data_IF_771265299205
#
_entry.id   IF_771265299205
#
_cell.length_a   1.000
_cell.length_b   1.000
_cell.length_c   1.000
_cell.angle_alpha   90.00
_cell.angle_beta   90.00
_cell.angle_gamma   90.00
#
_symmetry.space_group_name_H-M   'P 1'
#
loop_
_entity.id
_entity.type
_entity.pdbx_description
1 polymer ?
#
# COMPACT_ATOMS: atom_id res chain seq x y z
N UNK A 1 -29.36 -2.56 -1.64
CA UNK A 1 -28.02 -1.74 -1.71
C UNK A 1 -27.30 -2.56 -0.64
N UNK A 2 -26.90 -2.41 0.23
CA UNK A 2 -26.20 -2.73 1.26
C UNK A 2 -25.64 -4.52 1.23
N UNK A 3 -26.32 -5.45 0.82
CA UNK A 3 -26.14 -6.68 0.52
C UNK A 3 -25.58 -6.74 -0.92
N UNK A 4 -26.02 -5.61 -1.86
CA UNK A 4 -24.88 -5.48 -3.19
C UNK A 4 -23.64 -5.37 -3.05
N UNK A 5 -23.13 -4.37 -2.00
CA UNK A 5 -22.17 -3.28 -2.07
C UNK A 5 -21.07 -4.69 -1.01
N UNK A 6 -21.59 -5.73 0.09
CA UNK A 6 -20.79 -6.48 0.42
C UNK A 6 -20.53 -7.93 -0.52
N UNK A 7 -21.01 -7.99 -1.81
CA UNK A 7 -20.89 -8.85 -2.69
C UNK A 7 -20.10 -8.45 -3.39
N UNK A 8 -19.46 -7.47 -3.86
CA UNK A 8 -18.69 -6.50 -4.71
C UNK A 8 -17.56 -6.01 -3.92
N UNK A 9 -17.26 -6.10 -2.62
CA UNK A 9 -16.39 -5.83 -1.45
C UNK A 9 -15.68 -7.10 -1.09
N UNK A 10 -16.58 -8.20 -1.27
CA UNK A 10 -15.68 -9.36 -1.07
C UNK A 10 -15.26 -9.92 -2.61
N UNK A 11 -15.79 -9.70 -3.77
CA UNK A 11 -15.43 -9.86 -4.97
C UNK A 11 -13.96 -9.33 -5.43
N UNK A 12 -14.14 -8.10 -4.63
CA UNK A 12 -12.54 -7.58 -5.01
C UNK A 12 -11.85 -7.85 -4.43
N UNK A 13 -12.20 -7.65 -2.97
CA UNK A 13 -10.66 -8.53 -1.73
C UNK A 13 -10.35 -9.94 -2.14
N UNK A 14 -11.41 -10.72 -2.58
CA UNK A 14 -10.79 -12.42 -2.90
C UNK A 14 -9.45 -12.11 -4.57
N UNK A 15 -10.33 -11.20 -5.35
CA UNK A 15 -9.40 -10.59 -6.70
C UNK A 15 -8.17 -10.38 -6.39
N UNK A 16 -7.94 -9.33 -5.06
CA UNK A 16 -6.72 -8.61 -4.73
C UNK A 16 -5.83 -9.72 -4.67
N UNK A 17 -6.51 -10.57 -3.31
CA UNK A 17 -5.64 -11.62 -2.67
C UNK A 17 -5.20 -12.76 -3.89
N UNK A 18 -6.12 -13.00 -4.71
CA UNK A 18 -5.61 -14.20 -5.91
C UNK A 18 -4.68 -13.46 -6.61
N UNK A 19 -4.56 -12.20 -6.78
CA UNK A 19 -4.03 -11.75 -8.00
C UNK A 19 -2.31 -10.66 -7.41
N UNK A 20 -2.19 -10.44 -6.48
CA UNK A 20 -1.14 -9.91 -5.67
C UNK A 20 -0.65 -10.86 -4.98
N UNK A 21 -1.26 -11.99 -4.47
CA UNK A 21 -0.54 -12.76 -3.94
C UNK A 21 1.27 -12.79 -3.34
N UNK A 22 1.63 -12.99 -4.79
CA UNK A 22 2.93 -12.93 -4.87
C UNK A 22 3.98 -11.27 -4.57
N UNK A 23 3.28 -10.22 -5.43
CA UNK A 23 3.39 -9.06 -4.68
C UNK A 23 3.41 -8.41 -3.35
N UNK A 24 2.58 -8.76 -2.63
CA UNK A 24 1.86 -8.85 -1.16
C UNK A 24 3.07 -9.72 -0.18
N UNK A 25 3.19 -10.68 -0.54
CA UNK A 25 4.84 -11.03 -0.13
C UNK A 25 5.99 -10.42 0.03
N UNK A 26 6.15 -10.22 -1.98
CA UNK A 26 7.53 -9.76 -1.87
C UNK A 26 7.92 -7.96 -1.35
N UNK A 27 6.23 -7.40 -1.09
CA UNK A 27 6.59 -6.44 -0.71
C UNK A 27 6.96 -6.55 1.04
N UNK A 28 6.00 -7.60 1.64
CA UNK A 28 6.49 -8.09 3.42
C UNK A 28 8.15 -8.30 3.26
N UNK A 29 8.66 -9.02 2.46
CA UNK A 29 10.02 -9.26 2.34
C UNK A 29 10.77 -7.65 2.46
N UNK A 30 10.27 -7.38 0.95
CA UNK A 30 11.23 -5.74 0.93
C UNK A 30 11.24 -5.29 2.32
N UNK A 31 10.16 -5.05 2.67
CA UNK A 31 9.92 -4.18 4.37
C UNK A 31 10.96 -4.52 5.49
N UNK A 32 10.88 -6.30 5.72
CA UNK A 32 11.36 -7.11 6.62
C UNK A 32 13.03 -6.61 6.32
N UNK A 33 13.52 -6.51 5.39
CA UNK A 33 15.10 -5.89 5.26
C UNK A 33 15.36 -4.49 5.78
N UNK A 34 14.51 -3.95 5.99
CA UNK A 34 14.77 -2.52 6.75
C UNK A 34 14.23 -2.87 8.13
N UNK A 35 13.71 -3.89 9.05
CA UNK A 35 13.15 -4.10 9.80
C UNK A 35 13.95 -4.91 10.60
N UNK A 36 14.95 -5.71 9.84
CA UNK A 36 15.92 -6.67 10.44
C UNK A 36 17.05 -5.67 10.00
N UNK A 37 17.45 -4.73 9.54
CA UNK A 37 18.52 -3.97 9.21
C UNK A 37 18.74 -3.07 10.42
N UNK A 38 19.87 -2.05 9.53
CA UNK A 38 19.69 -0.65 10.04
C UNK A 38 19.22 0.25 9.71
N UNK A 39 17.99 -0.09 8.87
CA UNK A 39 16.69 0.82 8.50
C UNK A 39 15.84 1.03 8.96
N UNK A 40 14.41 2.25 8.61
CA UNK A 40 13.30 1.75 9.34
C UNK A 40 12.61 1.67 7.71
N UNK A 41 11.58 1.13 8.32
CA UNK A 41 9.97 0.91 7.50
C UNK A 41 9.31 3.21 7.54
N UNK A 42 9.05 3.00 6.68
CA UNK A 42 8.03 4.51 6.44
C UNK A 42 6.86 3.91 5.78
N UNK A 43 6.14 4.77 6.05
CA UNK A 43 4.17 4.27 5.25
C UNK A 43 4.10 5.94 5.08
N UNK A 44 3.48 5.94 3.93
CA UNK A 44 2.97 7.33 3.66
C UNK A 44 1.43 6.99 2.65
N UNK A 45 0.50 7.45 3.28
CA UNK A 45 -0.59 7.53 3.05
C UNK A 45 -1.01 9.08 2.15
N UNK A 46 -1.45 9.17 1.14
CA UNK A 46 -2.35 10.61 0.47
C UNK A 46 -3.69 10.46 0.49
N UNK A 47 -3.78 11.51 0.50
CA UNK A 47 -5.59 11.63 0.52
C UNK A 47 -5.85 10.98 1.43
N UNK A 48 -7.27 10.31 1.36
CA UNK A 48 -7.82 9.25 1.71
C UNK A 48 -7.34 8.36 2.36
N UNK A 49 -5.53 7.86 1.63
CA UNK A 49 -5.59 6.55 2.20
C UNK A 49 -4.41 7.09 3.07
N UNK A 50 -4.49 7.76 4.04
CA UNK A 50 -3.94 8.18 5.19
C UNK A 50 -4.51 7.41 6.59
N UNK A 51 -5.68 7.02 6.34
CA UNK A 51 -6.25 5.99 7.13
C UNK A 51 -5.57 4.87 7.36
N UNK A 52 -4.59 4.31 6.21
CA UNK A 52 -3.54 3.58 6.69
C UNK A 52 -2.48 3.43 7.23
N UNK A 53 -2.36 5.07 7.60
CA UNK A 53 -1.09 5.45 8.36
C UNK A 53 -2.06 5.39 9.47
N UNK A 54 -3.12 6.19 9.94
CA UNK A 54 -4.01 6.07 11.48
C UNK A 54 -4.10 4.23 11.64
N UNK A 55 -4.30 3.24 11.44
CA UNK A 55 -4.39 1.98 11.55
C UNK A 55 -2.69 1.80 12.04
N UNK A 56 -1.86 1.68 11.01
CA UNK A 56 -0.35 1.04 11.32
C UNK A 56 0.16 1.77 12.44
N UNK A 57 0.02 3.26 12.26
CA UNK A 57 0.91 3.78 14.06
C UNK A 57 -0.26 4.17 14.76
N UNK A 58 -1.36 4.11 14.99
CA UNK A 58 -2.58 3.78 16.33
C UNK A 58 -3.51 2.87 16.30
N UNK A 59 -3.91 2.01 15.50
CA UNK A 59 -4.50 1.14 15.23
C UNK A 59 -4.28 0.23 16.78
N UNK A 60 -5.28 -0.57 16.56
CA UNK A 60 -4.93 -1.77 18.17
C UNK A 60 -4.23 -2.48 18.21
N UNK A 61 -3.33 -2.98 16.54
CA UNK A 61 -1.81 -3.73 16.62
C UNK A 61 -1.29 -2.83 15.82
N UNK A 62 -0.54 -1.59 16.05
CA UNK A 62 0.66 -1.04 15.54
C UNK A 62 1.45 -2.21 15.02
N UNK A 63 2.01 -1.17 13.52
CA UNK A 63 3.30 -1.66 12.85
C UNK A 63 4.45 -1.35 13.70
N UNK A 64 5.27 -2.67 14.55
CA UNK A 64 5.98 -2.02 15.49
C UNK A 64 7.76 -1.00 14.81
N UNK A 65 8.08 -1.82 13.33
CA UNK A 65 9.07 -1.16 12.97
C UNK A 65 8.82 -0.17 11.96
N UNK A 66 7.65 0.37 11.83
CA UNK A 66 6.71 1.65 10.94
C UNK A 66 7.01 3.11 11.47
N UNK A 67 7.64 4.14 10.93
CA UNK A 67 7.47 5.49 11.23
C UNK A 67 6.66 6.13 10.16
N UNK A 68 6.14 7.41 10.68
CA UNK A 68 5.72 8.37 9.64
C UNK A 68 7.07 8.95 8.93
N UNK A 69 6.80 9.11 7.36
CA UNK A 69 7.67 9.54 6.31
C UNK A 69 7.56 11.32 7.08
N UNK A 70 8.58 12.06 7.68
CA UNK A 70 8.36 13.37 8.04
C UNK A 70 9.13 14.24 7.37
N UNK A 71 10.32 13.37 6.39
CA UNK A 71 11.22 14.09 6.03
C UNK A 71 11.96 13.21 4.69
N UNK A 72 11.30 13.20 3.53
CA UNK A 72 12.24 12.64 2.31
C UNK A 72 13.67 12.76 2.06
N UNK A 73 14.25 13.85 2.39
CA UNK A 73 15.53 14.32 2.43
C UNK A 73 16.62 13.48 3.49
N UNK A 74 16.08 13.11 4.39
CA UNK A 74 16.88 11.98 5.59
C UNK A 74 16.84 10.68 5.19
N UNK A 75 16.65 10.20 4.44
CA UNK A 75 16.54 8.54 4.15
C UNK A 75 17.47 8.35 3.28
N UNK A 76 17.77 6.83 3.77
CA UNK A 76 18.98 6.03 2.84
C UNK A 76 18.20 4.89 2.32
N UNK A 77 19.67 3.95 1.52
CA UNK A 77 18.99 2.94 1.08
C UNK A 77 18.94 1.69 1.70
N UNK A 78 19.12 1.61 3.52
CA UNK A 78 18.75 0.78 4.02
C UNK A 78 17.17 1.33 4.72
N UNK A 79 16.30 2.37 4.43
CA UNK A 79 15.26 2.18 5.03
C UNK A 79 14.67 1.80 3.44
N UNK A 80 12.76 1.63 3.91
CA UNK A 80 12.20 1.21 2.84
C UNK A 80 10.80 1.99 2.93
N UNK A 81 10.42 2.17 2.18
CA UNK A 81 9.14 3.39 2.03
C UNK A 81 7.60 2.38 1.62
N UNK A 82 6.68 2.26 1.82
CA UNK A 82 5.29 1.98 1.36
C UNK A 82 4.56 2.79 1.50
N UNK A 83 3.70 3.08 0.17
CA UNK A 83 3.25 4.05 -0.48
C UNK A 83 2.02 3.76 -0.56
N UNK A 84 0.71 4.80 -0.01
CA UNK A 84 -0.67 3.94 -0.27
C UNK A 84 -0.96 5.08 -1.14
N UNK A 85 -1.46 5.53 -2.59
CA UNK A 85 -2.25 6.08 -2.97
C UNK A 85 -3.85 6.01 -3.85
N UNK A 86 -4.65 6.66 -4.46
CA UNK A 86 -5.84 5.97 -4.79
C UNK A 86 -5.56 5.40 -6.18
N UNK A 87 -4.62 5.96 -7.32
CA UNK A 87 -4.34 5.88 -8.25
C UNK A 87 -3.00 6.11 -8.59
N UNK A 88 -2.10 5.27 -9.29
CA UNK A 88 -0.88 5.74 -9.37
C UNK A 88 -0.53 6.90 -10.35
N UNK A 89 -1.51 7.59 -10.95
CA UNK A 89 -1.12 9.06 -11.72
C UNK A 89 -1.44 9.62 -10.48
N UNK A 90 -1.01 9.77 -9.21
CA UNK A 90 -0.70 10.68 -8.30
C UNK A 90 -0.03 11.35 -8.02
N UNK A 91 -0.04 12.48 -8.97
CA UNK A 91 1.11 13.79 -9.15
C UNK A 91 2.31 14.19 -7.63
N UNK A 92 1.39 14.04 -6.30
CA UNK A 92 2.18 13.67 -5.31
C UNK A 92 2.71 12.67 -4.96
N UNK A 93 2.44 11.70 -5.03
CA UNK A 93 3.20 10.15 -4.76
C UNK A 93 3.78 9.97 -5.81
N UNK A 94 4.12 10.40 -7.13
CA UNK A 94 4.65 10.10 -8.19
C UNK A 94 6.31 11.41 -8.24
N UNK A 95 5.73 12.26 -7.23
CA UNK A 95 7.04 13.49 -6.67
C UNK A 95 7.72 13.03 -5.25
N UNK A 96 7.08 11.88 -4.93
CA UNK A 96 7.83 11.51 -3.72
C UNK A 96 8.80 9.94 -4.18
N UNK A 97 7.91 9.21 -5.30
CA UNK A 97 8.78 8.29 -5.98
C UNK A 97 9.98 8.63 -6.88
N UNK A 98 9.72 9.54 -6.95
CA UNK A 98 11.16 10.25 -8.18
C UNK A 98 11.98 10.44 -6.92
N UNK A 99 11.88 11.22 -5.64
CA UNK A 99 13.13 11.21 -4.62
C UNK A 99 13.67 9.73 -4.12
N UNK A 100 12.72 9.19 -3.40
CA UNK A 100 12.69 7.74 -3.17
C UNK A 100 13.92 6.94 -3.78
N UNK A 101 13.96 7.13 -5.45
CA UNK A 101 14.79 6.73 -6.83
C UNK A 101 16.00 7.29 -6.46
N UNK A 102 15.61 8.53 -6.70
CA UNK A 102 16.77 9.28 -6.78
C UNK A 102 18.00 9.48 -5.74
N UNK A 103 17.66 8.68 -4.45
CA UNK A 103 18.33 8.47 -3.34
C UNK A 103 18.45 7.03 -3.14
N UNK A 104 17.98 6.31 -3.83
CA UNK A 104 18.03 4.46 -4.23
C UNK A 104 17.81 3.81 -2.97
N UNK A 105 16.78 4.77 -2.30
CA UNK A 105 15.73 3.85 -1.64
C UNK A 105 14.79 3.24 -2.21
N UNK A 106 14.70 1.85 -1.84
CA UNK A 106 13.36 0.63 -2.27
C UNK A 106 12.21 0.88 -1.44
N UNK A 107 10.90 0.83 -2.47
CA UNK A 107 9.83 1.19 -1.82
C UNK A 107 8.79 0.54 -2.91
N UNK A 108 7.91 0.27 -2.17
CA UNK A 108 6.11 -0.43 -2.51
C UNK A 108 5.68 0.20 -3.18
N UNK A 109 4.26 0.06 -3.71
CA UNK A 109 3.50 0.81 -3.95
C UNK A 109 1.80 0.33 -3.75
N UNK A 110 0.77 0.72 -3.54
CA UNK A 110 0.11 0.04 -3.34
C UNK A 110 -1.44 1.13 -3.87
N UNK A 111 -1.68 1.14 -4.97
CA UNK A 111 -2.64 1.79 -5.77
C UNK A 111 -3.71 1.05 -7.05
N UNK A 112 -4.44 1.92 -7.51
CA UNK A 112 -5.24 1.77 -8.51
C UNK A 112 -4.32 1.55 -10.26
N UNK A 113 -3.75 0.61 -10.91
CA UNK A 113 -3.20 1.13 -12.48
C UNK A 113 -4.33 2.35 -13.55
N UNK A 114 -3.73 3.23 -13.42
CA UNK A 114 -4.70 4.17 -14.91
C UNK A 114 -3.69 3.67 -15.73
N UNK A 115 -4.62 3.22 -16.91
CA UNK A 115 -4.05 2.98 -18.09
C UNK A 115 -4.14 4.69 -19.04
N UNK A 116 -2.70 4.81 -19.53
CA UNK A 116 -2.47 5.81 -20.57
C UNK A 116 -2.17 7.01 -19.58
N UNK A 117 -1.80 7.53 -18.31
CA UNK A 117 -1.07 8.29 -17.37
C UNK A 117 -0.19 8.62 -18.10
N UNK A 118 0.45 9.94 -18.18
CA UNK A 118 1.70 10.06 -19.04
C UNK A 118 3.03 10.06 -18.13
N UNK A 119 2.63 9.46 -16.76
CA UNK A 119 3.63 8.99 -15.69
C UNK A 119 2.70 8.41 -14.60
N UNK A 120 3.72 6.97 -14.66
CA UNK A 120 2.76 5.76 -14.01
C UNK A 120 3.62 5.23 -13.16
N UNK A 121 3.08 5.77 -11.35
CA UNK A 121 3.84 5.27 -10.30
C UNK A 121 3.95 3.93 -10.20
N UNK A 122 3.26 2.95 -11.05
CA UNK A 122 4.19 1.21 -10.96
C UNK A 122 4.72 1.11 -11.48
N UNK A 123 5.31 2.12 -12.63
CA UNK A 123 6.69 1.98 -13.57
C UNK A 123 8.13 2.21 -12.83
N UNK A 124 7.33 2.99 -11.87
CA UNK A 124 9.10 3.85 -10.72
C UNK A 124 9.33 2.92 -9.90
N UNK A 125 8.22 2.25 -8.98
CA UNK A 125 7.93 1.74 -7.64
C UNK A 125 8.96 0.16 -8.35
N UNK A 126 9.30 -0.03 -6.99
CA UNK A 126 9.72 -1.55 -6.97
C UNK A 126 9.06 -2.79 -7.01
N UNK A 127 7.99 -2.40 -6.37
CA UNK A 127 6.73 -3.12 -6.20
C UNK A 127 5.51 -2.49 -6.68
N UNK A 128 4.72 -2.86 -6.97
CA UNK A 128 3.34 -2.34 -7.31
C UNK A 128 2.44 -3.35 -6.97
N UNK A 129 1.44 -2.81 -6.26
CA UNK A 129 0.22 -4.19 -5.95
C UNK A 129 -0.94 -2.66 -6.08
N UNK A 130 -1.97 -3.45 -6.89
CA UNK A 130 -3.28 -3.11 -7.78
C UNK A 130 -4.14 -3.16 -6.78
N UNK A 131 -4.85 -1.92 -6.28
CA UNK A 131 -6.31 -2.20 -5.68
C UNK A 131 -6.93 -2.75 -6.62
N UNK A 132 -7.05 -2.65 -8.03
CA UNK A 132 -7.71 -3.66 -8.92
C UNK A 132 -9.41 -2.00 -8.87
N UNK A 133 -9.48 -1.47 -8.23
CA UNK A 133 -10.40 -0.80 -7.54
C UNK A 133 -10.34 0.76 -8.92
N UNK A 134 -10.70 0.77 -9.84
CA UNK A 134 -11.24 1.39 -10.78
C UNK A 134 -12.76 2.80 -10.65
N UNK A 135 -13.62 2.06 -10.15
CA UNK A 135 -14.48 2.61 -10.51
C UNK A 135 -15.74 2.60 -9.23
N UNK A 136 -16.24 3.65 -8.84
CA UNK A 136 -17.68 3.26 -8.01
C UNK A 136 -17.98 1.81 -7.86
N UNK A 137 -18.63 0.89 -6.64
CA UNK A 137 -19.10 -0.12 -6.67
C UNK A 137 -20.72 -0.18 -7.26
N UNK A 138 -21.46 0.64 -6.64
CA UNK A 138 -22.87 0.58 -6.81
C UNK A 138 -23.23 1.24 -8.21
N UNK A 139 -24.37 1.32 -8.62
CA UNK A 139 -25.33 1.68 -9.55
C UNK A 139 -25.77 2.46 -8.87
N UNK A 140 -26.15 4.23 -9.17
CA UNK A 140 -26.95 4.82 -8.13
C UNK A 140 -28.59 5.23 -9.14
N UNK A 141 -29.27 5.74 -8.96
CA UNK A 141 -30.79 6.08 -9.23
C UNK A 141 -30.76 6.77 -10.51
N UNK A 142 -29.65 7.39 -11.14
CA UNK A 142 -29.08 8.63 -11.73
C UNK A 142 -28.30 7.79 -12.93
N UNK A 143 -28.01 6.67 -13.13
CA UNK A 143 -27.33 6.09 -14.10
C UNK A 143 -25.69 6.13 -13.60
N UNK A 144 -25.21 7.01 -12.55
CA UNK A 144 -24.14 6.80 -11.98
C UNK A 144 -23.35 5.92 -11.68
N UNK A 145 -22.42 5.64 -10.75
CA UNK A 145 -22.10 4.69 -10.19
C UNK A 145 -21.25 5.43 -8.74
N UNK A 146 -21.77 4.76 -7.52
CA UNK A 146 -21.58 5.32 -5.94
C UNK A 146 -20.82 3.85 -5.07
N UNK A 147 -20.20 5.01 -4.39
CA UNK A 147 -19.26 3.88 -3.22
C UNK A 147 -17.95 3.80 -3.78
N UNK A 148 -16.89 4.33 -3.71
CA UNK A 148 -15.19 4.04 -3.77
C UNK A 148 -14.59 3.89 -2.48
N UNK A 149 -14.86 2.60 -2.05
CA UNK A 149 -13.65 2.34 -0.57
C UNK A 149 -12.53 2.45 -1.07
N UNK A 150 -11.59 3.23 -1.61
CA UNK A 150 -10.30 3.24 -1.36
C UNK A 150 -9.62 2.72 -0.33
N UNK A 151 -9.82 4.04 0.98
CA UNK A 151 -9.35 3.78 2.02
C UNK A 151 -9.58 2.30 2.72
N UNK A 152 -10.74 1.79 2.25
CA UNK A 152 -11.21 0.08 3.11
C UNK A 152 -10.45 -1.25 2.42
N UNK A 153 -10.01 -0.64 0.94
CA UNK A 153 -8.91 -1.48 0.63
C UNK A 153 -8.01 -1.37 0.98
N UNK A 154 -7.03 0.12 0.79
CA UNK A 154 -6.26 0.34 1.53
C UNK A 154 -6.02 -0.30 2.52
N UNK A 155 -6.46 -0.59 3.43
CA UNK A 155 -6.59 -1.45 5.14
C UNK A 155 -6.21 -2.74 4.93
N UNK A 156 -6.95 -3.47 3.62
CA UNK A 156 -7.60 -4.68 3.56
C UNK A 156 -5.49 -4.95 3.16
N UNK A 157 -5.35 -4.24 1.97
CA UNK A 157 -3.58 -4.96 1.72
C UNK A 157 -3.18 -4.26 2.41
N UNK A 158 -2.86 -3.91 3.65
CA UNK A 158 -1.94 -3.32 4.45
C UNK A 158 -1.99 -4.74 5.55
N UNK A 159 -3.44 -5.30 5.63
CA UNK A 159 -3.49 -6.33 7.06
C UNK A 159 -2.66 -7.57 6.37
N UNK A 160 -2.96 -7.85 5.03
CA UNK A 160 -2.41 -8.46 4.26
C UNK A 160 -0.61 -8.71 4.10
N UNK A 161 -0.19 -7.28 3.92
CA UNK A 161 1.12 -7.17 3.99
C UNK A 161 1.95 -7.19 5.56
N UNK A 162 0.77 -6.45 6.67
CA UNK A 162 1.34 -6.53 7.93
C UNK A 162 1.67 -7.79 8.44
N UNK A 163 0.01 -9.02 8.27
CA UNK A 163 0.89 -10.90 8.74
C UNK A 163 1.81 -11.20 7.95
N UNK A 164 1.94 -10.97 6.62
CA UNK A 164 3.16 -11.33 5.99
C UNK A 164 4.86 -11.00 6.55
N UNK A 165 4.66 -10.01 6.55
CA UNK A 165 5.54 -9.06 7.69
C UNK A 165 5.87 -9.36 9.30
N UNK A 166 5.12 -10.01 9.69
CA UNK A 166 5.04 -10.09 10.85
C UNK A 166 5.38 -11.79 11.46
N UNK A 167 5.20 -12.00 10.33
CA UNK A 167 5.50 -13.66 9.92
C UNK A 167 6.79 -14.00 9.82
N UNK A 168 7.60 -13.05 8.94
CA UNK A 168 8.34 -13.22 8.24
C UNK A 168 9.39 -12.89 9.93
N UNK A 169 9.17 -12.32 10.45
CA UNK A 169 9.70 -10.72 11.66
C UNK A 169 9.56 -11.73 12.76
N UNK A 170 8.50 -12.96 13.04
CA UNK A 170 9.02 -13.93 13.85
C UNK A 170 9.29 -14.53 14.04
N UNK A 171 10.12 -15.48 12.68
CA UNK A 171 10.68 -16.68 12.20
C UNK A 171 12.45 -15.97 12.76
N UNK A 172 12.48 -14.74 12.03
CA UNK A 172 13.47 -14.15 12.25
C UNK A 172 14.08 -14.09 14.23
N UNK A 173 12.76 -13.80 14.79
CA UNK A 173 13.24 -13.51 16.09
C UNK A 173 13.16 -14.79 17.42
N UNK A 174 12.71 -16.56 16.43
CA UNK A 174 12.92 -17.22 16.81
C UNK A 174 14.24 -18.18 16.46
N UNK A 175 14.86 -17.64 15.76
CA UNK A 175 15.91 -18.27 15.10
C UNK A 175 17.80 -17.44 15.60
N UNK A 176 17.32 -16.34 16.22
CA UNK A 176 18.37 -15.66 16.63
C UNK A 176 18.26 -14.91 17.99
#
# INVERSE_FOLDING_TARGET
MLKMFLTQLNGLQQRIFEKEEEDIEDTARLLAQAAIGEGKVYIKGFNEMEAVCSEAFSGAEPLKYAAPLQNENSLTDADRVLIFTRFTSDEAAISLAKKLRAHEVPFAVVAGTVKSAEEDLAEIADIHINTNLMKPMLPSETSDRVGFPSALIGLFIYHCIKFQLDEIMSEYLEEN
#
